data_IF_691377391666
#
_entry.id   IF_691377391666
#
_cell.length_a   1.000
_cell.length_b   1.000
_cell.length_c   1.000
_cell.angle_alpha   90.00
_cell.angle_beta   90.00
_cell.angle_gamma   90.00
#
_symmetry.space_group_name_H-M   'P 1'
#
loop_
_entity.id
_entity.type
_entity.pdbx_description
1 polymer ?
#
# COMPACT_ATOMS: atom_id res chain seq x y z
N UNK A 1 19.40 6.58 -28.66
CA UNK A 1 19.37 5.44 -27.78
C UNK A 1 19.85 4.42 -27.54
N UNK A 2 20.70 4.09 -26.29
CA UNK A 2 21.88 2.85 -26.57
C UNK A 2 21.12 1.87 -27.21
N UNK A 3 22.23 0.91 -27.56
CA UNK A 3 21.93 -0.32 -28.50
C UNK A 3 21.86 -1.61 -26.56
N UNK A 4 22.54 -1.36 -25.72
CA UNK A 4 22.40 -1.63 -24.22
C UNK A 4 20.93 -1.66 -23.64
N UNK A 5 20.38 -0.05 -23.61
CA UNK A 5 19.05 0.27 -23.04
C UNK A 5 18.02 -0.61 -24.22
N UNK A 6 18.52 -0.88 -25.77
CA UNK A 6 17.22 -1.58 -26.35
C UNK A 6 17.53 -2.80 -26.33
N UNK A 7 18.35 -3.76 -25.86
CA UNK A 7 18.99 -5.06 -25.47
C UNK A 7 18.12 -5.52 -23.87
N UNK A 8 17.93 -4.25 -23.06
CA UNK A 8 17.37 -4.47 -21.80
C UNK A 8 18.79 -4.82 -20.50
N UNK A 9 19.67 -4.40 -21.03
CA UNK A 9 21.33 -4.53 -20.55
C UNK A 9 21.55 -3.38 -19.65
N UNK A 10 20.60 -2.50 -19.93
CA UNK A 10 20.33 -0.72 -19.10
C UNK A 10 19.30 -0.24 -18.98
N UNK A 11 18.68 0.26 -18.19
CA UNK A 11 17.95 1.52 -17.99
C UNK A 11 18.05 2.56 -18.36
N UNK A 12 19.49 3.21 -18.88
CA UNK A 12 20.34 3.88 -19.67
C UNK A 12 19.84 4.42 -21.11
N UNK A 13 18.82 5.38 -21.07
CA UNK A 13 18.56 5.68 -22.66
C UNK A 13 19.30 5.95 -23.06
N UNK A 14 20.71 6.93 -23.17
CA UNK A 14 21.80 7.16 -23.47
C UNK A 14 23.15 7.24 -22.87
N UNK A 15 24.01 6.62 -23.70
CA UNK A 15 25.72 6.40 -22.92
C UNK A 15 25.83 7.44 -22.00
N UNK A 16 26.25 6.79 -20.63
CA UNK A 16 26.72 7.24 -19.62
C UNK A 16 27.24 8.51 -19.85
N UNK A 17 27.12 9.57 -20.05
CA UNK A 17 28.09 10.97 -20.32
C UNK A 17 28.28 11.75 -18.90
N UNK A 18 27.80 11.12 -17.99
CA UNK A 18 27.88 11.87 -16.47
C UNK A 18 28.83 10.92 -15.45
N UNK A 19 30.42 11.49 -14.77
CA UNK A 19 30.41 10.99 -13.84
C UNK A 19 30.11 10.77 -12.32
N UNK A 20 29.76 9.89 -12.07
CA UNK A 20 29.21 9.53 -10.35
C UNK A 20 29.82 10.64 -9.48
N UNK A 21 30.82 11.57 -9.80
CA UNK A 21 32.02 12.49 -8.89
C UNK A 21 30.35 13.61 -9.22
N UNK A 22 29.89 13.65 -10.17
CA UNK A 22 29.10 14.77 -10.59
C UNK A 22 27.54 14.70 -9.50
N UNK A 23 27.34 13.71 -9.15
CA UNK A 23 25.96 13.23 -7.92
C UNK A 23 26.24 13.84 -6.94
N UNK A 24 27.54 14.30 -6.58
CA UNK A 24 27.80 14.05 -5.17
C UNK A 24 27.14 13.08 -4.09
N UNK A 25 27.03 11.69 -4.41
CA UNK A 25 26.91 10.63 -3.58
C UNK A 25 28.45 10.56 -2.68
N UNK A 26 28.30 9.74 -1.47
CA UNK A 26 29.27 9.81 -1.21
C UNK A 26 28.88 8.40 -1.05
N UNK A 27 30.43 7.21 -0.73
CA UNK A 27 30.74 6.05 -0.78
C UNK A 27 29.61 5.09 -0.07
N UNK A 28 29.17 5.28 0.66
CA UNK A 28 27.97 4.16 1.61
C UNK A 28 26.80 4.26 -0.03
N UNK A 29 26.55 5.43 -0.66
CA UNK A 29 25.46 5.29 -1.18
C UNK A 29 25.46 4.89 -2.48
N UNK A 30 27.32 4.84 -2.92
CA UNK A 30 27.59 4.59 -4.37
C UNK A 30 27.53 2.97 -4.09
N UNK A 31 28.09 2.30 -2.76
CA UNK A 31 28.42 0.99 -2.33
C UNK A 31 26.59 -0.01 -2.48
N UNK A 32 26.14 1.13 -1.69
CA UNK A 32 24.75 0.60 -1.64
C UNK A 32 23.83 0.08 -3.17
N UNK A 33 24.07 1.33 -4.44
CA UNK A 33 23.22 1.31 -5.48
C UNK A 33 24.11 0.31 -6.39
N UNK A 34 25.65 -0.41 -5.93
CA UNK A 34 25.99 -1.25 -6.68
C UNK A 34 25.79 -2.90 -5.88
N UNK A 35 25.33 -2.70 -4.38
CA UNK A 35 25.60 -4.13 -3.95
C UNK A 35 24.15 -4.73 -4.75
N UNK A 36 23.38 -4.43 -5.11
CA UNK A 36 22.18 -5.49 -5.74
C UNK A 36 21.15 -5.31 -5.18
N UNK A 37 21.20 -5.05 -3.44
CA UNK A 37 20.26 -5.16 -1.99
C UNK A 37 19.10 -4.84 -2.08
N UNK A 38 19.21 -3.48 -3.03
CA UNK A 38 17.92 -2.36 -3.16
C UNK A 38 17.64 -2.82 -4.77
N UNK A 39 16.17 -2.08 -5.00
CA UNK A 39 15.85 -2.32 -6.26
C UNK A 39 15.83 -1.04 -6.61
N UNK A 40 17.17 -0.55 -7.85
CA UNK A 40 17.55 0.74 -8.27
C UNK A 40 16.33 1.32 -9.26
N UNK A 41 15.55 -0.03 -10.30
CA UNK A 41 14.38 0.24 -11.06
C UNK A 41 13.38 1.65 -10.59
N UNK A 42 13.15 0.41 -9.15
CA UNK A 42 12.08 1.11 -8.36
C UNK A 42 12.41 2.61 -7.24
N UNK A 43 13.74 2.95 -7.07
CA UNK A 43 14.19 3.98 -6.74
C UNK A 43 14.27 5.23 -7.96
N UNK A 44 14.59 4.94 -9.16
CA UNK A 44 14.44 5.55 -10.19
C UNK A 44 13.07 6.08 -10.61
N UNK A 45 12.40 5.54 -10.86
CA UNK A 45 11.35 5.19 -10.94
C UNK A 45 10.25 6.63 -9.27
N UNK A 46 10.77 6.22 -8.28
CA UNK A 46 10.77 7.37 -7.18
C UNK A 46 11.26 8.43 -7.89
N UNK A 47 12.75 8.56 -8.34
CA UNK A 47 13.15 10.20 -8.41
C UNK A 47 12.31 10.68 -9.64
N UNK A 48 11.71 9.84 -10.48
CA UNK A 48 11.51 10.29 -11.42
C UNK A 48 9.76 10.95 -11.81
N UNK A 49 9.49 10.59 -10.19
CA UNK A 49 7.67 11.26 -10.23
C UNK A 49 7.96 12.90 -9.31
N UNK A 50 6.92 13.23 -10.14
CA UNK A 50 6.71 14.93 -10.53
C UNK A 50 7.01 15.45 -9.22
N UNK A 51 6.02 15.06 -8.07
CA UNK A 51 5.90 15.60 -6.48
C UNK A 51 7.36 14.93 -5.71
N UNK A 52 8.57 14.62 -6.26
CA UNK A 52 9.46 13.83 -5.82
C UNK A 52 10.42 15.30 -5.52
N UNK A 53 10.74 16.07 -5.86
CA UNK A 53 11.32 17.40 -5.94
C UNK A 53 10.51 17.99 -4.38
N UNK A 54 9.89 18.04 -4.13
CA UNK A 54 8.91 18.33 -3.17
C UNK A 54 8.29 17.74 -2.22
N UNK A 55 9.04 16.22 -2.13
CA UNK A 55 9.12 15.26 -0.57
C UNK A 55 10.88 15.59 -0.63
N UNK A 56 11.38 15.97 -1.47
CA UNK A 56 12.25 16.07 -0.68
C UNK A 56 13.13 17.40 -0.22
N UNK A 57 12.25 18.37 -0.77
CA UNK A 57 12.20 19.29 -0.20
C UNK A 57 11.44 19.59 1.31
N UNK A 58 10.10 18.86 1.40
CA UNK A 58 9.87 19.10 2.62
C UNK A 58 10.55 18.02 3.54
N UNK A 59 11.67 16.75 3.16
CA UNK A 59 12.19 16.47 4.04
C UNK A 59 13.01 17.05 4.99
N UNK A 60 13.91 17.99 3.72
CA UNK A 60 15.17 19.02 4.19
C UNK A 60 14.53 20.11 4.89
N UNK A 61 13.19 20.43 4.99
CA UNK A 61 12.83 21.05 6.12
C UNK A 61 12.58 20.59 7.33
N UNK A 62 11.83 19.29 7.16
CA UNK A 62 12.19 18.66 8.62
C UNK A 62 13.56 18.59 9.22
N UNK A 63 13.96 17.91 8.65
CA UNK A 63 15.81 17.55 8.73
C UNK A 63 16.58 18.62 9.42
N UNK A 64 16.27 19.94 8.43
CA UNK A 64 17.18 21.20 8.98
C UNK A 64 16.31 21.33 10.09
N UNK A 65 15.53 21.01 10.59
CA UNK A 65 14.82 21.72 11.66
C UNK A 65 14.23 23.22 11.56
N UNK A 66 14.18 23.99 10.81
CA UNK A 66 12.91 25.28 10.20
C UNK A 66 12.42 25.17 10.58
N UNK A 67 11.24 23.87 10.37
CA UNK A 67 10.46 23.51 10.75
C UNK A 67 9.68 23.83 12.11
N UNK A 68 10.50 23.44 12.82
CA UNK A 68 9.98 23.52 14.82
C UNK A 68 10.67 24.74 15.00
N UNK A 69 11.51 25.79 14.26
CA UNK A 69 11.44 27.33 15.07
C UNK A 69 10.42 27.96 14.80
N UNK A 70 9.83 27.13 13.59
CA UNK A 70 8.39 28.08 12.89
C UNK A 70 7.50 28.19 13.95
N UNK A 71 7.16 26.38 14.10
CA UNK A 71 6.05 25.95 15.17
C UNK A 71 6.05 26.70 16.63
N UNK A 72 7.29 26.60 17.00
CA UNK A 72 7.79 26.69 18.65
C UNK A 72 7.55 28.62 18.28
N UNK A 73 7.87 29.51 17.67
CA UNK A 73 7.63 30.35 17.53
C UNK A 73 5.80 31.31 17.46
N UNK A 74 5.37 30.45 16.77
CA UNK A 74 3.54 30.42 16.59
C UNK A 74 3.19 29.70 17.98
N UNK A 75 3.69 28.81 18.63
CA UNK A 75 3.14 28.37 20.12
C UNK A 75 3.75 29.03 20.98
N UNK A 76 5.10 29.75 21.32
CA UNK A 76 5.36 30.54 21.98
C UNK A 76 3.79 31.93 22.07
N UNK A 77 3.68 32.52 20.89
CA UNK A 77 3.27 33.71 20.27
C UNK A 77 2.04 33.21 20.70
N UNK A 78 1.27 31.98 21.12
CA UNK A 78 -0.51 31.47 21.41
C UNK A 78 -0.07 31.51 22.90
N UNK A 79 0.61 31.11 23.58
CA UNK A 79 0.68 31.17 25.06
C UNK A 79 0.72 33.01 25.40
N UNK A 80 1.63 33.47 24.58
CA UNK A 80 1.43 35.04 24.98
C UNK A 80 0.18 35.68 25.19
N UNK A 81 -0.40 35.32 23.60
CA UNK A 81 -1.83 36.02 23.99
C UNK A 81 -3.02 35.21 24.71
N UNK A 82 -2.61 33.80 25.35
CA UNK A 82 -3.18 33.49 26.42
C UNK A 82 -2.95 33.64 27.63
N UNK A 83 -1.98 34.10 27.69
CA UNK A 83 -1.59 35.21 29.08
C UNK A 83 -1.94 36.64 29.26
N UNK A 84 -1.99 37.40 27.95
CA UNK A 84 -2.90 38.44 27.73
C UNK A 84 -4.22 38.53 28.16
N UNK A 85 -4.49 37.60 27.59
CA UNK A 85 -6.38 37.34 28.07
C UNK A 85 -6.56 37.48 29.70
N UNK A 86 -5.75 36.14 30.10
CA UNK A 86 -6.00 36.15 31.20
C UNK A 86 -5.42 37.26 31.94
N UNK A 87 -4.71 38.10 31.79
CA UNK A 87 -4.69 39.38 32.59
C UNK A 87 -5.61 40.71 32.14
N UNK A 88 -6.14 40.26 31.02
CA UNK A 88 -7.61 41.16 30.87
C UNK A 88 -8.52 41.11 31.67
N UNK A 89 -8.91 39.48 32.33
CA UNK A 89 -9.72 39.29 33.30
C UNK A 89 -10.42 37.94 32.82
N UNK A 90 -9.90 37.60 31.59
CA UNK A 90 -10.43 36.40 31.21
C UNK A 90 -10.43 35.14 32.44
N UNK A 91 -11.53 34.49 32.82
CA UNK A 91 -11.11 33.55 33.79
C UNK A 91 -11.01 31.92 33.23
N UNK A 92 -9.72 31.19 34.23
CA UNK A 92 -9.46 30.04 33.50
C UNK A 92 -10.05 28.73 33.19
N UNK A 93 -10.91 28.37 33.87
CA UNK A 93 -11.90 27.39 34.32
C UNK A 93 -13.35 27.49 33.10
N UNK A 94 -13.60 28.87 32.69
CA UNK A 94 -15.11 28.92 31.74
C UNK A 94 -14.81 29.26 30.27
N UNK A 95 -13.42 30.18 30.19
CA UNK A 95 -13.36 31.04 28.83
C UNK A 95 -13.19 29.94 27.29
N UNK A 96 -14.02 30.17 26.85
CA UNK A 96 -13.79 29.43 24.99
C UNK A 96 -12.83 30.09 24.55
N UNK A 97 -12.23 31.26 24.84
CA UNK A 97 -11.26 31.76 24.09
C UNK A 97 -9.85 31.26 24.46
N UNK A 98 -9.47 30.99 26.06
CA UNK A 98 -8.31 30.57 26.61
C UNK A 98 -8.27 28.65 26.07
N UNK A 99 -9.38 28.05 26.11
CA UNK A 99 -9.34 26.93 25.62
C UNK A 99 -9.52 26.63 23.91
N UNK A 100 -9.73 27.35 23.59
CA UNK A 100 -8.98 27.70 22.00
C UNK A 100 -7.65 27.48 21.81
N UNK A 101 -7.11 28.58 22.06
CA UNK A 101 -5.64 29.42 22.35
C UNK A 101 -5.22 28.30 22.48
N UNK A 102 -5.27 27.40 23.58
CA UNK A 102 -4.62 26.16 23.85
C UNK A 102 -4.67 24.89 23.45
N UNK A 103 -5.72 24.93 22.62
CA UNK A 103 -6.30 23.75 21.63
C UNK A 103 -5.74 24.25 20.44
N UNK A 104 -5.30 25.47 20.14
CA UNK A 104 -4.41 25.22 18.65
C UNK A 104 -3.43 25.58 18.82
N UNK A 105 -2.34 25.03 19.71
CA UNK A 105 -1.06 24.48 19.51
C UNK A 105 -0.46 23.47 18.54
N UNK A 106 0.20 23.59 18.03
CA UNK A 106 0.54 22.63 17.17
C UNK A 106 2.06 22.10 17.38
N UNK A 107 1.82 19.99 17.59
CA UNK A 107 2.85 19.64 17.71
C UNK A 107 3.74 19.02 16.09
N UNK A 108 5.15 19.43 16.63
CA UNK A 108 6.16 19.74 15.15
C UNK A 108 6.23 18.33 14.38
N UNK A 109 6.73 17.56 15.45
CA UNK A 109 6.59 16.00 14.53
C UNK A 109 5.42 15.68 13.93
N UNK A 110 4.41 15.81 14.16
CA UNK A 110 3.14 14.95 14.00
C UNK A 110 2.66 16.48 12.51
N UNK A 111 2.89 17.47 12.60
CA UNK A 111 2.52 17.99 11.28
C UNK A 111 2.87 18.22 10.45
N UNK A 112 4.64 18.00 10.43
CA UNK A 112 5.43 17.81 9.12
C UNK A 112 5.86 16.60 9.28
N UNK A 113 5.52 15.21 9.80
CA UNK A 113 5.38 13.73 9.43
C UNK A 113 4.14 13.68 8.46
N UNK A 114 3.10 14.25 9.04
CA UNK A 114 2.06 14.05 8.64
C UNK A 114 2.02 14.89 6.68
N UNK A 115 2.79 15.70 6.82
CA UNK A 115 3.12 16.58 5.48
C UNK A 115 4.04 15.16 4.03
N UNK A 116 4.68 14.74 5.06
CA UNK A 116 5.95 14.08 3.90
C UNK A 116 5.35 12.99 4.41
N UNK A 117 4.39 12.08 4.51
CA UNK A 117 3.49 10.83 4.65
C UNK A 117 2.86 11.31 3.10
N UNK A 118 1.60 12.46 2.73
CA UNK A 118 0.99 12.35 2.05
C UNK A 118 2.07 12.50 0.77
N UNK A 119 3.01 13.23 0.74
CA UNK A 119 3.47 13.45 -0.30
C UNK A 119 4.46 12.18 -1.02
N UNK A 120 4.42 11.47 0.41
CA UNK A 120 5.17 9.44 0.36
C UNK A 120 3.93 8.91 -0.32
N UNK A 121 2.50 8.88 -0.36
CA UNK A 121 1.37 8.44 -0.52
C UNK A 121 0.85 8.54 -2.02
N UNK A 122 1.37 9.68 -2.02
CA UNK A 122 0.95 10.22 -3.53
C UNK A 122 2.13 9.38 -4.74
N UNK A 123 3.32 9.59 -4.43
CA UNK A 123 4.54 8.89 -4.89
C UNK A 123 3.92 7.23 -5.41
N UNK A 124 4.28 6.59 -4.46
CA UNK A 124 3.88 5.20 -3.55
C UNK A 124 2.57 5.18 -4.50
N UNK A 125 1.36 5.33 -4.17
CA UNK A 125 -0.12 5.27 -5.24
C UNK A 125 0.24 5.36 -6.93
N UNK A 126 0.82 6.60 -7.16
CA UNK A 126 1.27 6.50 -8.77
C UNK A 126 2.12 5.69 -9.11
N UNK A 127 3.46 5.49 -8.50
CA UNK A 127 4.02 4.06 -9.10
C UNK A 127 2.90 2.84 -8.99
N UNK A 128 2.51 2.65 -7.99
CA UNK A 128 1.90 1.30 -8.23
C UNK A 128 0.61 0.85 -9.09
N UNK A 129 0.21 2.30 -9.30
CA UNK A 129 -0.92 2.22 -10.14
C UNK A 129 -0.12 2.18 -11.57
N UNK A 130 1.09 2.79 -12.09
CA UNK A 130 1.53 2.52 -13.21
C UNK A 130 2.25 0.93 -13.25
N UNK A 131 2.35 0.40 -12.58
CA UNK A 131 2.99 -1.08 -12.10
C UNK A 131 1.51 -1.65 -12.29
N UNK A 132 -0.01 -1.49 -11.74
CA UNK A 132 -1.23 -2.55 -12.22
C UNK A 132 -0.59 -2.57 -13.60
N UNK A 133 -0.70 -1.37 -14.61
CA UNK A 133 -1.38 -1.57 -16.10
C UNK A 133 0.23 -1.49 -16.96
N UNK A 134 1.13 -2.28 -16.00
CA UNK A 134 2.29 -2.68 -16.54
C UNK A 134 1.57 -4.48 -17.17
N UNK A 135 1.96 -5.17 -17.82
CA UNK A 135 1.32 -6.25 -18.28
C UNK A 135 2.55 -7.64 -17.59
N UNK A 136 3.71 -6.99 -16.79
CA UNK A 136 4.30 -8.10 -15.66
C UNK A 136 4.03 -7.71 -14.17
N UNK A 137 2.81 -6.91 -13.71
CA UNK A 137 2.50 -6.82 -12.37
C UNK A 137 1.71 -7.88 -12.17
N UNK A 138 1.53 -8.84 -11.50
CA UNK A 138 0.61 -9.79 -11.20
C UNK A 138 -1.00 -9.66 -11.54
N UNK A 139 -1.67 -10.57 -12.86
CA UNK A 139 -3.08 -10.68 -13.44
C UNK A 139 -4.11 -10.67 -12.35
N UNK A 140 -4.33 -9.32 -11.56
CA UNK A 140 -6.03 -9.26 -11.16
C UNK A 140 -6.84 -9.47 -11.55
N UNK A 141 -6.84 -9.34 -12.57
CA UNK A 141 -8.40 -9.09 -13.82
C UNK A 141 -8.20 -9.98 -14.10
N UNK A 142 -7.49 -11.22 -14.48
CA UNK A 142 -7.82 -12.82 -14.95
C UNK A 142 -7.79 -13.30 -13.89
N UNK A 143 -7.31 -13.41 -12.61
CA UNK A 143 -7.75 -13.82 -11.37
C UNK A 143 -9.06 -14.11 -10.78
N UNK A 144 -9.72 -12.93 -10.89
CA UNK A 144 -11.23 -13.49 -10.53
C UNK A 144 -12.64 -13.77 -12.45
N UNK A 145 -11.82 -13.42 -13.03
CA UNK A 145 -12.58 -13.78 -14.35
C UNK A 145 -12.46 -15.85 -14.68
N UNK A 146 -11.04 -16.13 -14.70
CA UNK A 146 -10.47 -17.27 -14.20
C UNK A 146 -11.58 -17.87 -13.45
N UNK A 147 -11.58 -17.40 -11.68
CA UNK A 147 -11.63 -17.79 -11.16
C UNK A 147 -13.34 -17.96 -11.33
N UNK A 148 -14.56 -17.25 -11.68
CA UNK A 148 -15.68 -16.90 -12.15
C UNK A 148 -15.83 -18.21 -13.20
N UNK A 149 -15.04 -18.79 -14.48
CA UNK A 149 -15.34 -19.47 -15.32
C UNK A 149 -14.88 -20.97 -14.82
N UNK A 150 -14.11 -20.86 -14.05
CA UNK A 150 -13.67 -22.23 -13.01
C UNK A 150 -14.68 -23.00 -12.26
N UNK A 151 -15.76 -21.87 -11.40
CA UNK A 151 -17.06 -21.96 -10.54
C UNK A 151 -18.17 -22.39 -11.55
N UNK A 152 -18.01 -21.27 -12.70
CA UNK A 152 -19.42 -21.56 -13.48
C UNK A 152 -19.13 -23.11 -14.02
N UNK A 153 -18.44 -23.43 -14.65
CA UNK A 153 -18.08 -24.88 -15.12
C UNK A 153 -17.90 -26.05 -14.57
N UNK A 154 -18.06 -26.00 -12.95
CA UNK A 154 -18.38 -26.95 -11.59
C UNK A 154 -19.56 -26.82 -11.52
N UNK A 155 -20.10 -25.95 -11.55
CA UNK A 155 -21.55 -25.97 -11.31
C UNK A 155 -22.20 -26.79 -12.18
N UNK A 156 -22.04 -26.93 -13.71
CA UNK A 156 -22.37 -27.69 -14.42
C UNK A 156 -21.82 -29.12 -14.07
N UNK A 157 -21.12 -29.38 -13.03
CA UNK A 157 -20.81 -30.96 -12.71
C UNK A 157 -21.28 -31.27 -11.67
N UNK A 158 -21.28 -30.52 -10.49
CA UNK A 158 -22.02 -30.52 -9.40
C UNK A 158 -22.93 -30.04 -9.52
N UNK A 159 -23.91 -30.41 -8.30
CA UNK A 159 -25.18 -29.99 -7.73
C UNK A 159 -24.82 -29.41 -6.23
N UNK A 160 -24.10 -29.00 -5.48
CA UNK A 160 -23.90 -28.17 -4.53
C UNK A 160 -22.78 -27.04 -5.07
N UNK A 161 -22.49 -25.64 -4.74
CA UNK A 161 -22.17 -24.79 -5.37
C UNK A 161 -20.96 -24.51 -4.01
N UNK A 162 -21.09 -24.87 -3.05
CA UNK A 162 -19.92 -24.73 -1.96
C UNK A 162 -19.13 -25.98 -2.02
N UNK A 163 -19.14 -27.07 -2.32
CA UNK A 163 -18.73 -28.23 -2.46
C UNK A 163 -17.42 -28.03 -3.50
N UNK A 164 -18.42 -27.89 -4.62
CA UNK A 164 -17.45 -27.41 -5.84
C UNK A 164 -16.68 -26.14 -5.65
N UNK A 165 -16.51 -25.15 -5.06
CA UNK A 165 -15.61 -23.99 -5.08
C UNK A 165 -14.37 -25.30 -3.78
N UNK A 166 -14.86 -25.79 -3.13
CA UNK A 166 -13.72 -26.43 -1.82
C UNK A 166 -13.19 -27.50 -2.51
N UNK A 167 -13.62 -28.11 -3.89
CA UNK A 167 -13.28 -28.85 -5.03
C UNK A 167 -11.71 -28.18 -5.86
N UNK A 168 -12.50 -26.81 -6.38
CA UNK A 168 -11.17 -26.23 -6.66
C UNK A 168 -10.37 -25.67 -6.04
N UNK A 169 -10.75 -24.90 -4.75
CA UNK A 169 -9.33 -24.68 -3.89
C UNK A 169 -8.42 -25.91 -3.19
N UNK A 170 -8.82 -27.00 -3.25
CA UNK A 170 -7.84 -28.06 -2.84
C UNK A 170 -7.46 -28.79 -4.22
N UNK A 171 -8.10 -28.77 -5.18
CA UNK A 171 -7.15 -29.03 -6.44
C UNK A 171 -6.05 -28.20 -6.74
N UNK A 172 -6.25 -26.71 -6.34
CA UNK A 172 -4.87 -25.79 -6.40
C UNK A 172 -4.09 -25.62 -5.66
N UNK A 173 -4.37 -25.98 -4.66
CA UNK A 173 -3.17 -26.28 -3.20
C UNK A 173 -2.36 -27.34 -3.25
N UNK A 174 -2.56 -28.61 -3.69
CA UNK A 174 -1.74 -29.87 -4.39
C UNK A 174 -1.47 -29.65 -5.55
N UNK A 175 -1.68 -28.66 -6.65
CA UNK A 175 -1.64 -28.42 -8.05
C UNK A 175 -1.86 -29.91 -8.65
N UNK A 176 -3.37 -30.88 -8.67
CA UNK A 176 -3.77 -31.22 -9.05
C UNK A 176 -4.93 -31.11 -9.74
N UNK A 177 -5.26 -31.28 -10.66
CA UNK A 177 -6.03 -30.61 -12.07
C UNK A 177 -7.58 -31.56 -11.49
N UNK A 178 -8.64 -30.91 -11.70
CA UNK A 178 -9.99 -32.04 -11.48
C UNK A 178 -10.19 -32.82 -12.45
N UNK A 179 -9.82 -32.86 -13.88
CA UNK A 179 -9.72 -33.83 -14.57
C UNK A 179 -9.01 -35.10 -14.56
N UNK A 180 -7.97 -35.54 -13.83
CA UNK A 180 -7.25 -36.06 -13.47
C UNK A 180 -8.15 -37.34 -11.97
N UNK A 181 -8.96 -36.44 -11.55
CA UNK A 181 -9.55 -37.47 -10.37
C UNK A 181 -10.49 -38.05 -10.80
N UNK A 182 -10.41 -39.38 -10.38
CA UNK A 182 -11.36 -40.48 -10.79
C UNK A 182 -12.75 -40.10 -10.38
N UNK A 183 -13.93 -40.47 -10.76
CA UNK A 183 -15.31 -40.53 -10.40
C UNK A 183 -15.53 -40.84 -8.38
N UNK A 184 -14.59 -41.63 -8.27
CA UNK A 184 -14.80 -42.19 -6.70
C UNK A 184 -14.08 -41.30 -5.88
N UNK A 185 -12.60 -40.97 -6.67
CA UNK A 185 -11.99 -39.82 -5.35
C UNK A 185 -12.41 -38.56 -5.49
N UNK A 186 -13.94 -38.15 -6.44
CA UNK A 186 -13.93 -37.23 -6.03
C UNK A 186 -14.97 -37.46 -4.98
N UNK A 187 -15.79 -38.41 -5.08
CA UNK A 187 -16.97 -38.95 -4.20
C UNK A 187 -16.49 -38.82 -2.78
N UNK A 188 -15.25 -39.14 -2.71
CA UNK A 188 -14.36 -39.17 -1.33
C UNK A 188 -14.34 -38.11 -0.88
N UNK A 189 -13.21 -37.09 -1.27
CA UNK A 189 -12.98 -35.37 -1.34
C UNK A 189 -14.39 -34.46 -0.84
N UNK A 190 -15.37 -35.09 -1.89
CA UNK A 190 -16.81 -34.62 -1.69
C UNK A 190 -17.24 -34.70 -0.01
N UNK A 191 -17.21 -36.36 0.35
CA UNK A 191 -17.35 -36.82 1.72
C UNK A 191 -17.33 -36.07 2.62
N UNK A 192 -15.84 -36.19 2.00
CA UNK A 192 -14.79 -35.11 3.51
C UNK A 192 -15.15 -33.87 3.85
N UNK A 193 -15.10 -33.47 2.40
CA UNK A 193 -15.69 -31.98 3.03
C UNK A 193 -17.22 -31.36 3.44
N UNK A 194 -17.96 -32.37 3.33
CA UNK A 194 -19.46 -32.73 4.13
C UNK A 194 -19.42 -33.08 5.41
N UNK A 195 -18.22 -33.72 5.59
CA UNK A 195 -18.17 -33.93 6.82
C UNK A 195 -17.00 -32.88 8.11
N UNK A 196 -16.65 -31.76 7.22
CA UNK A 196 -16.19 -31.06 7.95
C UNK A 196 -17.13 -29.98 8.99
N UNK A 197 -16.57 -29.61 10.06
CA UNK A 197 -17.46 -28.78 11.15
C UNK A 197 -17.78 -27.73 10.55
N UNK A 198 -16.86 -27.17 9.53
CA UNK A 198 -16.59 -25.52 9.06
C UNK A 198 -17.81 -25.60 8.30
N UNK A 199 -18.04 -26.72 6.79
CA UNK A 199 -18.94 -26.76 5.80
C UNK A 199 -20.07 -26.85 6.46
N UNK A 200 -20.36 -27.60 7.57
CA UNK A 200 -22.02 -27.65 8.57
C UNK A 200 -22.46 -26.35 8.27
N UNK A 201 -21.80 -25.54 9.54
CA UNK A 201 -21.71 -24.42 9.59
C UNK A 201 -22.04 -23.50 8.62
N UNK A 202 -21.35 -22.77 7.38
CA UNK A 202 -21.72 -22.16 6.84
C UNK A 202 -22.58 -22.64 6.01
N UNK A 203 -23.10 -24.01 5.40
CA UNK A 203 -24.29 -24.37 5.28
C UNK A 203 -25.56 -24.05 6.03
N UNK A 204 -25.26 -23.68 6.65
CA UNK A 204 -26.40 -23.80 7.87
C UNK A 204 -26.87 -22.03 7.89
N UNK A 205 -25.71 -21.22 7.64
CA UNK A 205 -25.66 -19.83 7.65
C UNK A 205 -26.68 -19.11 6.17
N UNK A 206 -26.68 -20.24 5.60
CA UNK A 206 -27.05 -20.32 3.59
C UNK A 206 -28.34 -20.46 3.82
N UNK A 207 -28.29 -21.54 4.26
CA UNK A 207 -30.21 -21.91 4.67
C UNK A 207 -31.20 -20.80 5.70
N UNK A 208 -30.21 -20.22 6.43
CA UNK A 208 -30.80 -19.55 7.01
C UNK A 208 -31.68 -18.14 6.75
N UNK A 209 -30.49 -17.69 5.84
CA UNK A 209 -30.61 -16.00 4.76
C UNK A 209 -32.47 -16.73 3.86
N UNK A 210 -32.02 -17.65 3.38
CA UNK A 210 -33.20 -18.14 2.32
C UNK A 210 -34.63 -18.19 2.90
N UNK A 211 -34.74 -18.82 4.44
CA UNK A 211 -36.11 -19.14 4.96
C UNK A 211 -36.48 -17.02 5.87
N UNK A 212 -36.36 -16.01 5.16
CA UNK A 212 -36.36 -14.73 5.65
C UNK A 212 -36.83 -13.93 4.53
N UNK A 213 -38.12 -14.16 3.69
CA UNK A 213 -39.11 -14.15 2.54
C UNK A 213 -40.35 -13.77 2.80
#
# INVERSE_FOLDING_TARGET
MSVDYLLCLTDNRHPATSKVEELHLDDNAVELLKSEKINNRLLCEMMAHPDFIKLMTDLQIYADGYADMMIQTANATLEVLRMTAMNAGAKSDSDYVLDALKGSKLDENTYFLDVIRKDLESIIGSIRDAHKTDAESAVDVDLVDTLKGQIEEIKATQNDPLISKLMIFFCKEIDLPLEQFTDQEKEVVEGLFKRCRRYKKEVSLLGKKGKRR
#
